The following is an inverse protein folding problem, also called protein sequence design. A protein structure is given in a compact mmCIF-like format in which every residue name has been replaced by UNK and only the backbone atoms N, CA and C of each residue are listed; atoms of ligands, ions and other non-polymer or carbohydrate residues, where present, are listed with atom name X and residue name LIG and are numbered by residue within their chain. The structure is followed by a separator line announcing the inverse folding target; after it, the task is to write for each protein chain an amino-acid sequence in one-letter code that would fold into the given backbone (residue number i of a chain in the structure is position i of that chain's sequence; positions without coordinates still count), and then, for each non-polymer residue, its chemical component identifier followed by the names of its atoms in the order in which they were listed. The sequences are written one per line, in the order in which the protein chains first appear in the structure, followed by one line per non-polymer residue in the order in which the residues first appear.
data_IF_404176427587
#
_entry.id   IF_404176427587
#
_cell.length_a   1.000
_cell.length_b   1.000
_cell.length_c   1.000
_cell.angle_alpha   90.00
_cell.angle_beta   90.00
_cell.angle_gamma   90.00
#
_symmetry.space_group_name_H-M   'P 1'
#
loop_
_entity.id
_entity.type
_entity.pdbx_description
1 polymer ?
#
# COMPACT_ATOMS: atom_id res chain seq x y z
N UNK A 1 -56.64 10.19 -3.02
CA UNK A 1 -56.79 10.29 -1.64
C UNK A 1 -56.31 8.76 -0.62
N UNK A 2 -57.15 7.50 -1.11
CA UNK A 2 -56.44 6.41 -0.62
C UNK A 2 -55.60 5.93 -1.75
N UNK A 3 -56.13 5.12 -2.90
CA UNK A 3 -54.99 5.21 -4.35
C UNK A 3 -53.70 5.85 -4.19
N UNK A 4 -53.24 7.26 -4.00
CA UNK A 4 -52.32 8.00 -4.08
C UNK A 4 -51.41 7.74 -3.00
N UNK A 5 -52.06 7.02 -1.49
CA UNK A 5 -50.90 6.59 -0.56
C UNK A 5 -50.66 5.57 -0.51
N UNK A 6 -51.25 4.63 -1.22
CA UNK A 6 -50.75 3.39 -2.00
C UNK A 6 -49.35 3.55 -3.00
N UNK A 7 -49.56 4.25 -3.59
CA UNK A 7 -48.45 5.02 -4.74
C UNK A 7 -47.37 5.11 -4.02
N UNK A 8 -47.59 6.08 -2.99
CA UNK A 8 -46.32 6.51 -2.25
C UNK A 8 -45.66 5.18 -1.47
N UNK A 9 -46.60 4.87 -1.03
CA UNK A 9 -46.03 3.61 0.02
C UNK A 9 -44.92 2.65 -1.45
N UNK A 10 -45.37 2.07 -2.67
CA UNK A 10 -44.99 1.43 -3.04
C UNK A 10 -43.55 2.11 -3.72
N UNK A 11 -43.86 3.24 -3.77
CA UNK A 11 -42.41 3.71 -4.48
C UNK A 11 -41.04 3.83 -3.19
N UNK A 12 -41.74 3.87 -1.99
CA UNK A 12 -40.61 4.02 -0.91
C UNK A 12 -40.26 2.35 -0.88
N UNK A 13 -41.37 1.75 -1.04
CA UNK A 13 -40.64 0.36 -0.85
C UNK A 13 -39.74 -0.45 -1.82
N UNK A 14 -39.77 -0.01 -3.44
CA UNK A 14 -38.95 -0.07 -4.35
C UNK A 14 -37.84 0.69 -4.22
N UNK A 15 -37.79 2.15 -3.51
CA UNK A 15 -36.75 2.85 -3.53
C UNK A 15 -35.87 1.89 -2.19
N UNK A 16 -36.32 1.75 -0.97
CA UNK A 16 -35.59 0.50 0.05
C UNK A 16 -35.24 -0.19 -0.83
N UNK A 17 -35.87 -1.15 -1.01
CA UNK A 17 -35.07 -2.01 -2.08
C UNK A 17 -34.31 -2.00 -3.07
N UNK A 18 -34.25 -0.80 -3.93
CA UNK A 18 -33.03 -0.70 -4.80
C UNK A 18 -31.80 -0.33 -3.94
N UNK A 19 -32.06 0.43 -2.72
CA UNK A 19 -30.94 0.81 -2.02
C UNK A 19 -30.30 -0.39 -0.82
N UNK A 20 -31.71 -1.27 -0.91
CA UNK A 20 -30.98 -2.86 -0.28
C UNK A 20 -29.81 -3.74 -1.04
N UNK A 21 -30.37 -3.49 -2.09
CA UNK A 21 -29.80 -4.32 -3.82
C UNK A 21 -28.36 -3.63 -4.17
N UNK A 22 -28.65 -1.86 -4.17
CA UNK A 22 -27.41 -1.33 -4.11
C UNK A 22 -26.09 -1.38 -2.65
N UNK A 23 -26.57 -2.36 -1.81
CA UNK A 23 -25.76 -2.37 -0.70
C UNK A 23 -24.90 -3.99 -0.81
N UNK A 24 -25.70 -4.80 -1.05
CA UNK A 24 -25.35 -6.23 -1.63
C UNK A 24 -24.08 -6.27 -2.56
N UNK A 25 -24.31 -5.07 -3.75
CA UNK A 25 -23.39 -5.55 -5.09
C UNK A 25 -21.98 -4.88 -4.72
N UNK A 26 -22.28 -4.15 -3.43
CA UNK A 26 -20.46 -3.88 -2.82
C UNK A 26 -19.93 -5.00 -1.70
N UNK A 27 -20.44 -6.17 -2.03
CA UNK A 27 -20.24 -7.17 -0.40
C UNK A 27 -19.05 -7.92 -1.04
N UNK A 28 -18.24 -7.66 -1.90
CA UNK A 28 -16.88 -8.66 -2.70
C UNK A 28 -15.77 -8.49 -2.94
N UNK A 29 -15.64 -7.31 -3.19
CA UNK A 29 -14.13 -6.71 -3.21
C UNK A 29 -12.78 -6.44 -1.82
N UNK A 30 -12.38 -6.81 -1.79
CA UNK A 30 -11.44 -6.84 -0.96
C UNK A 30 -10.83 -5.00 -0.80
N UNK A 31 -10.96 -4.04 -0.02
CA UNK A 31 -10.37 -2.41 0.22
C UNK A 31 -8.93 -2.32 -0.28
N UNK A 32 -8.27 -3.34 -0.09
CA UNK A 32 -6.40 -3.16 -0.25
C UNK A 32 -5.97 -4.35 -1.34
N UNK A 33 -4.91 -4.04 -2.17
CA UNK A 33 -4.17 -4.64 -2.86
C UNK A 33 -2.77 -4.45 -2.19
N UNK A 34 -2.17 -5.46 -2.70
CA UNK A 34 -0.10 -5.51 -2.05
C UNK A 34 0.52 -5.98 -3.17
N UNK A 35 1.59 -5.03 -3.16
CA UNK A 35 2.88 -5.70 -4.37
C UNK A 35 3.34 -6.97 -4.08
N UNK A 36 2.71 -7.99 -4.90
CA UNK A 36 2.80 -9.45 -5.04
C UNK A 36 4.01 -9.77 -4.59
N UNK A 37 4.90 -9.56 -5.19
CA UNK A 37 6.77 -9.48 -4.82
C UNK A 37 7.13 -8.25 -4.36
N UNK A 38 7.32 -8.71 -3.11
CA UNK A 38 7.95 -7.76 -2.69
C UNK A 38 9.77 -7.33 -3.12
N UNK A 39 9.93 -6.33 -2.25
CA UNK A 39 11.53 -6.05 -2.84
C UNK A 39 12.35 -6.17 -2.01
N UNK A 40 13.27 -7.32 -2.46
CA UNK A 40 13.93 -7.47 -1.58
C UNK A 40 15.40 -6.60 -1.15
N UNK A 41 16.40 -5.85 -0.70
CA UNK A 41 17.35 -5.66 -0.71
C UNK A 41 18.56 -5.37 0.57
N UNK A 42 20.05 -6.18 0.26
CA UNK A 42 20.68 -6.10 0.82
C UNK A 42 22.02 -4.63 0.58
N UNK A 43 22.16 -3.83 1.36
CA UNK A 43 23.76 -3.20 1.12
C UNK A 43 24.45 -3.49 2.44
N UNK A 44 25.74 -3.97 1.57
CA UNK A 44 27.29 -4.10 2.84
C UNK A 44 27.59 -2.82 2.98
N UNK A 45 28.73 -2.49 4.08
CA UNK A 45 29.37 -1.55 4.00
C UNK A 45 29.95 -1.30 2.58
N UNK A 46 29.80 0.08 2.04
CA UNK A 46 30.43 0.32 1.17
C UNK A 46 30.73 2.15 1.11
N UNK A 47 31.64 2.78 0.00
CA UNK A 47 31.77 4.11 -0.39
C UNK A 47 31.05 4.75 -1.30
N UNK A 48 29.37 3.42 -1.73
CA UNK A 48 28.35 3.78 -2.87
C UNK A 48 27.10 3.94 -2.08
N UNK A 49 26.31 4.33 -2.54
CA UNK A 49 25.02 4.36 -2.28
C UNK A 49 24.30 3.55 -3.21
N UNK A 50 23.28 3.08 -3.02
CA UNK A 50 22.09 1.82 -3.47
C UNK A 50 21.39 2.74 -4.59
N UNK A 51 20.54 4.03 -3.79
CA UNK A 51 19.22 4.85 -4.15
C UNK A 51 20.06 6.22 -4.07
N UNK A 52 19.52 6.53 -5.16
CA UNK A 52 18.93 8.01 -5.28
C UNK A 52 18.18 8.71 -4.83
N UNK A 53 17.92 10.13 -4.59
CA UNK A 53 17.07 10.86 -4.38
C UNK A 53 15.80 10.63 -5.68
N UNK A 54 14.89 9.95 -5.00
CA UNK A 54 13.53 10.12 -5.68
C UNK A 54 12.32 9.65 -5.26
N UNK A 55 10.82 10.23 -5.70
CA UNK A 55 9.90 9.29 -5.13
C UNK A 55 9.58 8.25 -5.98
N UNK A 56 8.50 7.45 -5.51
CA UNK A 56 7.95 6.49 -6.40
C UNK A 56 7.14 6.65 -7.29
N UNK A 57 6.30 7.70 -7.33
CA UNK A 57 5.80 8.54 -8.74
C UNK A 57 6.95 8.98 -9.61
N UNK A 58 8.20 9.38 -9.18
CA UNK A 58 8.81 9.82 -10.39
C UNK A 58 9.39 7.93 -10.97
N UNK A 59 8.76 7.22 -10.46
CA UNK A 59 8.97 5.51 -11.66
C UNK A 59 7.08 5.31 -11.93
N UNK A 60 6.26 6.29 -12.24
CA UNK A 60 4.95 6.10 -12.49
C UNK A 60 3.99 4.97 -11.62
N UNK A 61 4.16 5.14 -10.47
CA UNK A 61 3.41 4.89 -9.42
C UNK A 61 2.01 5.32 -9.20
N UNK A 62 0.86 4.61 -8.81
CA UNK A 62 -0.17 5.77 -8.68
C UNK A 62 -0.31 6.39 -7.22
N UNK A 63 -1.00 7.65 -6.89
CA UNK A 63 -1.15 8.25 -5.69
C UNK A 63 -1.87 7.16 -4.31
N UNK A 64 -2.26 6.53 -5.01
CA UNK A 64 -3.11 5.76 -3.98
C UNK A 64 -2.00 4.51 -2.99
N UNK A 65 -1.16 4.55 -2.88
CA UNK A 65 -0.06 3.16 -2.22
C UNK A 65 0.61 4.42 -1.34
N UNK A 66 0.73 3.12 0.10
CA UNK A 66 1.59 3.25 0.89
C UNK A 66 2.79 2.46 1.22
N UNK A 67 3.79 3.11 1.69
CA UNK A 67 5.09 2.37 1.65
C UNK A 67 4.94 1.56 2.85
N UNK A 68 5.39 0.02 2.82
CA UNK A 68 5.61 -0.49 3.74
C UNK A 68 7.39 -1.12 3.81
N UNK A 69 8.77 -1.05 4.66
CA UNK A 69 9.80 -0.68 4.73
C UNK A 69 10.16 -1.42 6.13
N UNK A 70 10.52 -2.65 5.95
CA UNK A 70 10.77 -3.63 7.14
C UNK A 70 12.24 -4.05 6.68
N UNK A 71 13.34 -3.10 7.70
CA UNK A 71 14.64 -4.36 7.78
C UNK A 71 14.70 -5.18 8.82
N UNK A 72 15.52 -6.27 8.18
CA UNK A 72 15.74 -7.60 8.99
C UNK A 72 16.72 -7.19 9.95
N UNK A 73 17.71 -6.07 9.85
CA UNK A 73 18.91 -5.84 10.82
C UNK A 73 18.66 -4.12 11.26
N UNK A 74 19.02 -4.09 12.43
CA UNK A 74 18.96 -3.23 12.89
C UNK A 74 19.54 -1.87 11.92
N UNK A 75 18.56 -0.39 12.21
CA UNK A 75 19.08 0.30 11.01
C UNK A 75 19.09 1.66 11.56
N UNK A 76 20.45 2.33 11.72
CA UNK A 76 20.49 4.12 11.97
C UNK A 76 21.55 4.69 11.19
N UNK A 77 21.68 6.16 11.48
CA UNK A 77 22.63 6.82 10.36
C UNK A 77 22.79 6.45 9.04
N UNK A 78 24.04 6.22 8.11
CA UNK A 78 24.27 5.65 7.08
C UNK A 78 23.77 4.40 6.75
N UNK A 79 23.51 3.31 7.19
CA UNK A 79 22.87 2.02 6.84
C UNK A 79 21.56 2.35 6.84
N UNK A 80 20.65 3.37 6.97
CA UNK A 80 19.62 3.20 6.26
C UNK A 80 18.66 3.86 5.00
N UNK A 81 17.13 4.24 5.27
CA UNK A 81 16.63 5.16 4.36
C UNK A 81 16.58 6.39 4.95
N UNK A 82 16.84 7.33 4.20
CA UNK A 82 16.35 8.97 4.52
C UNK A 82 15.38 9.63 3.88
N UNK A 83 14.49 9.86 4.64
CA UNK A 83 12.74 10.47 3.52
C UNK A 83 12.58 11.74 4.61
N UNK A 84 12.03 12.31 3.73
CA UNK A 84 11.11 13.39 3.73
C UNK A 84 10.31 13.17 5.18
N UNK A 85 9.92 13.91 6.19
CA UNK A 85 8.70 14.46 6.88
C UNK A 85 7.09 14.30 6.12
N UNK A 86 7.07 15.24 4.73
CA UNK A 86 5.79 14.97 4.32
C UNK A 86 6.22 15.67 2.81
N UNK A 87 5.53 15.51 1.82
CA UNK A 87 6.18 15.87 0.27
C UNK A 87 6.80 17.17 0.19
N UNK A 88 7.76 16.93 -0.43
CA UNK A 88 8.64 18.18 -0.75
C UNK A 88 9.05 19.20 0.76
N UNK A 89 8.86 19.12 1.82
CA UNK A 89 9.65 19.61 2.40
C UNK A 89 11.20 19.79 2.66
N UNK A 90 12.05 18.52 1.71
CA UNK A 90 13.52 18.67 1.51
C UNK A 90 14.06 18.39 3.25
N UNK A 91 13.57 17.79 4.28
CA UNK A 91 13.38 17.54 5.83
C UNK A 91 14.38 16.48 5.69
N UNK A 92 15.49 15.84 5.38
CA UNK A 92 15.98 14.40 4.92
C UNK A 92 16.02 14.44 6.71
N UNK A 93 15.36 12.87 7.41
CA UNK A 93 16.06 12.52 8.26
C UNK A 93 15.92 11.08 8.22
N UNK A 94 17.20 10.36 8.77
CA UNK A 94 17.58 8.63 8.98
C UNK A 94 16.37 8.55 9.66
N UNK A 95 15.71 7.02 9.33
CA UNK A 95 14.96 6.29 10.36
C UNK A 95 15.35 5.16 10.56
N UNK A 96 15.19 5.12 11.70
CA UNK A 96 16.20 5.09 12.99
C UNK A 96 15.13 3.66 13.31
N UNK A 97 15.13 2.00 13.17
CA UNK A 97 14.65 1.15 13.78
C UNK A 97 15.20 -0.56 14.53
N UNK A 98 14.79 -0.56 14.96
CA UNK A 98 15.35 -1.94 15.93
C UNK A 98 14.68 -3.07 14.86
N UNK A 99 15.26 -4.72 14.81
CA UNK A 99 14.36 -5.60 14.33
C UNK A 99 13.51 -5.77 14.70
N UNK A 100 12.61 -5.90 13.72
CA UNK A 100 11.01 -6.07 13.77
C UNK A 100 10.32 -4.91 13.83
N UNK A 101 10.73 -4.33 13.73
CA UNK A 101 10.23 -2.34 13.51
C UNK A 101 10.30 -2.37 12.23
N UNK A 102 8.89 -1.63 11.79
CA UNK A 102 8.51 -1.21 10.27
C UNK A 102 8.34 0.19 9.98
N UNK A 103 8.88 0.23 9.28
CA UNK A 103 8.16 1.40 8.48
C UNK A 103 7.21 1.79 7.66
N UNK A 104 6.10 2.89 8.02
CA UNK A 104 4.87 2.90 7.24
C UNK A 104 5.24 4.48 6.71
N UNK A 105 5.26 4.73 5.56
CA UNK A 105 5.38 6.02 4.86
C UNK A 105 5.09 6.28 3.52
N UNK A 106 4.34 7.43 3.06
CA UNK A 106 3.72 7.87 1.94
C UNK A 106 5.14 8.20 0.86
N UNK A 107 6.15 7.16 0.50
CA UNK A 107 6.93 7.23 -0.50
C UNK A 107 6.69 7.49 -1.92
N UNK A 108 5.42 7.38 -1.91
CA UNK A 108 5.06 7.94 -3.40
C UNK A 108 5.20 9.11 -3.39
N UNK A 109 5.57 10.25 -2.56
CA UNK A 109 5.38 11.33 -2.77
C UNK A 109 6.59 11.99 -1.95
N UNK A 110 6.57 11.49 -0.88
CA UNK A 110 7.54 12.05 0.15
C UNK A 110 9.10 11.54 -0.53
N UNK A 111 9.66 12.38 -1.38
CA UNK A 111 11.47 11.77 -1.55
C UNK A 111 12.20 10.66 -0.15
N UNK A 112 13.05 9.86 -0.72
CA UNK A 112 13.93 9.09 -0.24
C UNK A 112 14.82 8.24 -0.71
N UNK A 113 15.71 8.19 -0.21
CA UNK A 113 17.20 8.09 -0.48
C UNK A 113 18.25 6.99 0.24
N UNK A 114 19.34 6.76 0.07
CA UNK A 114 20.29 5.78 0.23
C UNK A 114 21.62 7.08 0.72
N UNK A 115 22.27 6.43 1.85
CA UNK A 115 23.64 6.83 1.95
C UNK A 115 24.88 5.74 1.73
N UNK A 116 25.88 6.55 0.75
CA UNK A 116 26.80 5.31 1.43
C UNK A 116 26.75 4.42 2.89
N UNK A 117 27.04 3.19 2.80
CA UNK A 117 27.03 2.53 4.28
C UNK A 117 28.03 2.64 4.77
N UNK A 118 28.58 3.83 5.52
CA UNK A 118 30.05 4.07 6.51
C UNK A 118 29.48 2.94 7.85
N UNK A 119 28.41 2.82 8.19
CA UNK A 119 28.52 1.75 9.20
C UNK A 119 29.75 0.26 9.10
N UNK A 120 29.79 -0.53 9.82
CA UNK A 120 30.35 -1.65 10.26
C UNK A 120 28.93 -2.42 10.11
N UNK A 121 28.32 -2.29 9.60
CA UNK A 121 26.61 -3.36 9.51
C UNK A 121 26.29 -3.34 8.08
N UNK A 122 26.42 -4.66 7.37
CA UNK A 122 25.04 -5.25 6.70
C UNK A 122 23.73 -4.78 6.67
N UNK A 123 23.18 -3.93 6.12
CA UNK A 123 21.34 -3.66 6.16
C UNK A 123 20.66 -4.79 5.14
N UNK A 124 19.51 -5.64 5.47
CA UNK A 124 18.80 -6.24 5.05
C UNK A 124 17.51 -6.05 5.19
N UNK A 125 16.87 -6.05 3.92
CA UNK A 125 15.54 -5.15 4.02
C UNK A 125 14.66 -6.04 3.33
N UNK A 126 13.17 -5.90 3.45
CA UNK A 126 12.97 -6.11 2.00
C UNK A 126 11.14 -4.70 2.62
N UNK A 127 11.03 -4.05 1.28
CA UNK A 127 10.08 -2.97 1.11
C UNK A 127 8.70 -4.04 -0.19
N UNK A 128 7.57 -3.28 0.11
CA UNK A 128 6.22 -3.73 -0.42
C UNK A 128 5.39 -2.45 -0.88
N UNK A 129 4.37 -2.00 -1.81
CA UNK A 129 3.54 -1.06 -1.28
C UNK A 129 2.11 -1.98 -0.76
N UNK A 130 1.21 -1.35 -0.34
CA UNK A 130 0.01 -1.47 0.02
C UNK A 130 -0.88 -0.15 -0.72
N UNK A 131 -1.83 -0.83 -1.71
CA UNK A 131 -2.45 -0.16 -2.73
C UNK A 131 -4.06 -0.03 -2.12
N UNK A 132 -4.48 1.47 -1.84
CA UNK A 132 -6.18 1.42 -1.22
C UNK A 132 -6.35 1.12 -2.53
N UNK A 133 -7.19 0.18 -2.72
CA UNK A 133 -8.56 0.16 -4.10
C UNK A 133 -9.44 0.86 -4.19
N UNK A 134 -10.50 1.51 -3.43
CA UNK A 134 -10.94 2.49 -3.60
C UNK A 134 -10.53 3.97 -3.92
N UNK A 135 -9.79 4.32 -3.39
CA UNK A 135 -9.06 5.87 -4.22
C UNK A 135 -8.22 5.44 -5.05
N UNK A 136 -7.74 3.98 -6.15
CA UNK A 136 -7.34 3.54 -6.85
C UNK A 136 -7.67 4.22 -8.15
N UNK A 137 -7.36 4.87 -9.39
CA UNK A 137 -7.95 5.54 -10.38
C UNK A 137 -7.30 3.93 -11.40
N UNK A 138 -7.68 3.43 -11.90
CA UNK A 138 -7.14 1.50 -13.15
C UNK A 138 -6.49 2.75 -14.80
N UNK A 139 -6.84 4.36 -14.40
CA UNK A 139 -6.45 5.00 -15.81
C UNK A 139 -5.90 5.97 -15.22
N UNK A 140 -5.41 5.89 -14.18
CA UNK A 140 -4.35 6.96 -13.63
C UNK A 140 -3.29 7.15 -14.70
N UNK A 141 -2.75 8.64 -14.81
CA UNK A 141 -1.39 9.07 -16.10
C UNK A 141 -0.89 10.36 -15.03
N UNK A 142 0.64 9.67 -15.05
CA UNK A 142 1.50 10.31 -14.32
C UNK A 142 1.31 11.86 -14.97
N UNK A 143 1.90 12.89 -13.93
CA UNK A 143 2.39 14.21 -14.65
C UNK A 143 3.01 14.53 -15.97
N UNK A 144 3.61 13.39 -16.57
CA UNK A 144 4.58 13.55 -17.87
C UNK A 144 3.37 12.66 -18.95
N UNK A 145 2.01 12.07 -18.59
CA UNK A 145 1.43 11.87 -19.37
C UNK A 145 1.95 10.26 -19.56
N UNK A 146 2.56 9.70 -18.59
CA UNK A 146 2.37 8.24 -18.80
C UNK A 146 1.56 7.29 -17.65
N UNK A 147 1.24 6.68 -18.41
CA UNK A 147 0.24 5.39 -17.63
C UNK A 147 1.05 4.71 -16.50
N UNK A 148 0.28 4.40 -15.47
CA UNK A 148 0.69 3.70 -14.47
C UNK A 148 1.36 2.13 -15.12
N UNK A 149 2.49 2.21 -14.96
CA UNK A 149 3.12 0.60 -15.38
C UNK A 149 2.61 -0.61 -14.14
N UNK A 150 2.23 -0.39 -12.95
CA UNK A 150 1.76 -1.14 -11.49
C UNK A 150 0.40 -1.54 -11.62
N UNK A 151 -0.36 -2.07 -12.26
CA UNK A 151 -1.17 -2.69 -12.36
C UNK A 151 -2.11 -3.85 -11.36
N UNK A 152 -3.48 -3.70 -11.29
CA UNK A 152 -3.99 -4.78 -10.21
C UNK A 152 -4.11 -6.03 -11.16
N UNK A 153 -3.72 -7.00 -9.99
CA UNK A 153 -3.95 -8.40 -11.42
C UNK A 153 -2.41 -8.57 -11.47
N UNK A 154 -1.47 -7.64 -11.58
CA UNK A 154 -0.03 -8.09 -12.23
C UNK A 154 0.91 -7.41 -11.38
N UNK A 155 0.87 -6.29 -11.10
CA UNK A 155 2.31 -5.86 -9.54
C UNK A 155 1.26 -5.95 -8.56
N UNK A 156 0.09 -5.53 -8.08
CA UNK A 156 -1.06 -5.80 -6.82
C UNK A 156 -1.24 -7.29 -7.11
N UNK A 157 -1.60 -7.59 -5.79
CA UNK A 157 -2.61 -8.71 -5.96
C UNK A 157 -3.65 -8.04 -4.68
N UNK A 158 -4.75 -8.20 -5.28
CA UNK A 158 -5.98 -8.12 -4.33
C UNK A 158 -5.99 -9.00 -2.86
N UNK A 159 -6.32 -8.77 -1.81
CA UNK A 159 -6.18 -9.27 -0.97
C UNK A 159 -7.89 -10.38 -1.00
N UNK A 160 -7.28 -11.48 -1.26
CA UNK A 160 -8.49 -12.68 -1.25
C UNK A 160 -9.52 -12.92 -0.01
N UNK A 161 -10.53 -12.94 0.37
CA UNK A 161 -10.95 -13.37 1.39
C UNK A 161 -9.94 -14.15 1.78
N UNK A 162 -9.50 -13.99 3.59
CA UNK A 162 -8.97 -15.21 3.95
C UNK A 162 -10.14 -16.47 3.98
N UNK A 163 -10.32 -17.57 3.22
CA UNK A 163 -11.02 -18.52 3.66
C UNK A 163 -10.80 -18.68 4.89
N UNK A 164 -11.65 -18.65 6.18
CA UNK A 164 -11.70 -18.89 7.66
C UNK A 164 -11.41 -20.65 7.29
N UNK A 165 -9.91 -21.14 7.77
CA UNK A 165 -9.75 -22.56 8.13
C UNK A 165 -10.42 -23.12 9.21
N UNK A 166 -11.57 -23.94 8.66
CA UNK A 166 -12.27 -24.19 9.66
C UNK A 166 -11.19 -25.07 10.47
N UNK A 167 -10.95 -25.12 11.76
CA UNK A 167 -10.17 -25.35 12.94
C UNK A 167 -10.37 -26.98 12.72
N UNK A 168 -9.40 -27.87 12.95
CA UNK A 168 -10.09 -29.16 12.59
C UNK A 168 -10.57 -29.84 13.69
N UNK A 169 -11.52 -30.46 13.61
CA UNK A 169 -12.93 -30.61 14.32
C UNK A 169 -11.61 -31.62 15.29
N UNK A 170 -11.67 -31.79 16.68
CA UNK A 170 -10.72 -31.70 17.74
C UNK A 170 -11.76 -33.58 18.12
N UNK A 171 -11.17 -34.78 17.36
CA UNK A 171 -11.89 -35.86 17.82
C UNK A 171 -11.62 -36.19 19.12
N UNK A 172 -12.25 -35.96 19.73
CA UNK A 172 -12.89 -36.36 21.01
C UNK A 172 -12.61 -38.25 20.94
N UNK A 173 -11.76 -38.52 21.83
CA UNK A 173 -10.94 -39.74 22.16
C UNK A 173 -11.98 -40.49 23.59
#
# INVERSE_FOLDING_TARGET
REEEQEQEQEEEQEQEEEEETAGDTAQGCSAIAYQRDATFRVQVPSSEAIGYVHSDADYHHPPSEVNWWLPLTRVWGSNTLHTESEPGKGDFAPVELEYGQVLRFYGNLCQHYTLPNSTDHCRVSFDFRVLHLPSHDPHWIDQRGQACTFQVGAYYQPVGRCATREAPEVADA
#
